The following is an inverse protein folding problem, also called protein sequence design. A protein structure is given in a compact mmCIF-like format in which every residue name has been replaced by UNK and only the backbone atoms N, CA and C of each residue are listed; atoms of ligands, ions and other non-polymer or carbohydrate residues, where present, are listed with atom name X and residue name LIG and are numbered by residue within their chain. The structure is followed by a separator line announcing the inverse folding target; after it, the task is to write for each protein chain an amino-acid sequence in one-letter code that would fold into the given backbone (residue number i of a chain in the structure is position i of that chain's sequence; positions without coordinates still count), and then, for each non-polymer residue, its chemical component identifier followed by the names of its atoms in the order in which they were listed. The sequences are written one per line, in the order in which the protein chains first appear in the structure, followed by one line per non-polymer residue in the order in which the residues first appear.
data_IF_921603911651
#
_entry.id   IF_921603911651
#
_cell.length_a   1.000
_cell.length_b   1.000
_cell.length_c   1.000
_cell.angle_alpha   90.00
_cell.angle_beta   90.00
_cell.angle_gamma   90.00
#
_symmetry.space_group_name_H-M   'P 1'
#
loop_
_entity.id
_entity.type
_entity.pdbx_description
1 polymer ?
#
# COMPACT_ATOMS: atom_id res chain seq x y z
N UNK A 1 -23.52 -6.66 -8.27
CA UNK A 1 -22.24 -5.67 -7.47
C UNK A 1 -23.32 -4.29 -8.75
N UNK A 2 -23.31 -3.24 -8.02
CA UNK A 2 -24.16 -1.60 -8.03
C UNK A 2 -22.71 -1.34 -9.03
N UNK A 3 -23.19 -0.31 -9.77
CA UNK A 3 -22.08 0.23 -10.69
C UNK A 3 -20.79 0.97 -9.61
N UNK A 4 -21.30 1.47 -8.63
CA UNK A 4 -20.06 2.19 -7.58
C UNK A 4 -19.29 1.58 -7.09
N UNK A 5 -19.47 0.32 -6.89
CA UNK A 5 -18.85 -0.65 -6.63
C UNK A 5 -17.92 -1.11 -7.24
N UNK A 6 -18.22 -1.05 -9.04
CA UNK A 6 -17.27 -1.86 -10.13
C UNK A 6 -16.23 -0.68 -10.34
N UNK A 7 -16.93 0.71 -10.05
CA UNK A 7 -15.97 1.67 -10.50
C UNK A 7 -14.79 1.78 -9.26
N UNK A 8 -15.26 1.56 -8.10
CA UNK A 8 -14.07 1.39 -6.80
C UNK A 8 -13.21 0.51 -6.86
N UNK A 9 -13.49 -0.85 -7.41
CA UNK A 9 -12.68 -1.63 -7.72
C UNK A 9 -12.24 -1.38 -8.97
N UNK A 10 -12.48 -1.07 -9.51
CA UNK A 10 -11.92 -0.82 -11.04
C UNK A 10 -10.21 0.55 -10.84
N UNK A 11 -11.08 1.97 -9.89
CA UNK A 11 -9.98 2.57 -9.33
C UNK A 11 -8.66 1.89 -8.83
N UNK A 12 -9.26 1.16 -7.77
CA UNK A 12 -8.19 0.00 -7.08
C UNK A 12 -7.27 -0.33 -7.83
N UNK A 13 -7.56 -1.37 -8.63
CA UNK A 13 -7.06 -2.07 -9.67
C UNK A 13 -5.68 -0.75 -10.63
N UNK A 14 -6.28 -0.22 -11.25
CA UNK A 14 -5.84 0.60 -11.77
C UNK A 14 -4.57 1.14 -10.89
N UNK A 15 -4.84 1.30 -9.55
CA UNK A 15 -4.13 2.43 -8.64
C UNK A 15 -2.50 1.11 -8.54
N UNK A 16 -3.17 -0.12 -8.65
CA UNK A 16 -2.27 -0.88 -8.58
C UNK A 16 -0.98 -1.08 -9.35
N UNK A 17 -1.70 -1.45 -10.76
CA UNK A 17 -1.12 -1.47 -12.26
C UNK A 17 -0.16 -0.14 -12.43
N UNK A 18 -0.37 0.98 -12.02
CA UNK A 18 0.32 2.29 -11.70
C UNK A 18 1.26 2.31 -10.95
N UNK A 19 1.36 1.78 -9.64
CA UNK A 19 2.10 1.70 -9.19
C UNK A 19 3.29 0.53 -8.87
N UNK A 20 2.78 -0.59 -9.90
CA UNK A 20 3.59 -1.45 -10.28
C UNK A 20 4.34 -1.45 -11.44
N UNK A 21 4.14 -0.63 -12.28
CA UNK A 21 4.93 -0.12 -13.22
C UNK A 21 6.24 1.08 -12.85
N UNK A 22 5.57 1.84 -11.79
CA UNK A 22 6.78 2.78 -10.98
C UNK A 22 7.95 2.07 -10.46
N UNK A 23 7.19 0.61 -9.70
CA UNK A 23 8.72 0.00 -9.38
C UNK A 23 9.17 -0.93 -10.14
N UNK A 24 8.67 -1.57 -11.04
CA UNK A 24 9.52 -2.02 -12.03
C UNK A 24 10.51 -0.97 -12.80
N UNK A 25 9.89 0.33 -13.26
CA UNK A 25 11.17 1.39 -13.51
C UNK A 25 11.63 1.78 -12.64
N UNK A 26 11.57 1.52 -11.60
CA UNK A 26 12.70 2.21 -9.96
C UNK A 26 13.97 1.14 -10.37
N UNK A 27 13.45 -0.16 -10.46
CA UNK A 27 14.26 -1.51 -10.84
C UNK A 27 15.10 -1.22 -11.36
N UNK A 28 14.40 -1.45 -13.14
CA UNK A 28 15.16 -0.82 -13.55
C UNK A 28 16.54 0.21 -13.98
N UNK A 29 16.33 1.22 -12.78
CA UNK A 29 17.18 2.30 -12.24
C UNK A 29 18.26 2.04 -11.39
N UNK A 30 18.23 0.45 -10.71
CA UNK A 30 19.36 0.70 -9.96
C UNK A 30 18.87 0.59 -8.32
N UNK A 31 17.73 0.26 -8.20
CA UNK A 31 16.66 0.65 -7.15
C UNK A 31 16.75 -0.41 -6.29
N UNK A 32 17.61 -1.67 -6.40
CA UNK A 32 17.59 -3.62 -6.24
C UNK A 32 16.93 -3.42 -4.71
N UNK A 33 16.96 -2.64 -3.55
CA UNK A 33 16.25 -2.73 -2.14
C UNK A 33 15.04 -2.08 -2.10
N UNK A 34 14.44 -2.38 -3.31
CA UNK A 34 12.83 -2.11 -3.40
C UNK A 34 12.26 -3.86 -3.90
N UNK A 35 12.94 -4.71 -4.96
CA UNK A 35 12.57 -5.79 -5.20
C UNK A 35 11.39 -6.94 -4.60
N UNK A 36 11.81 -6.76 -2.85
CA UNK A 36 11.33 -7.43 -1.82
C UNK A 36 9.38 -6.74 -1.67
N UNK A 37 9.60 -4.98 -1.87
CA UNK A 37 8.38 -4.55 -1.82
C UNK A 37 7.76 -5.20 -3.10
N UNK A 38 8.23 -5.10 -4.48
CA UNK A 38 7.40 -5.09 -5.64
C UNK A 38 7.03 -6.89 -5.69
N UNK A 39 7.95 -7.87 -4.61
CA UNK A 39 7.27 -8.90 -4.95
C UNK A 39 6.25 -8.91 -3.80
N UNK A 40 6.60 -8.22 -2.58
CA UNK A 40 5.22 -7.88 -2.04
C UNK A 40 3.65 -7.13 -2.52
N UNK A 41 3.97 -6.67 -3.49
CA UNK A 41 2.98 -6.13 -4.21
C UNK A 41 2.43 -7.26 -4.89
N UNK A 42 2.90 -8.16 -5.82
CA UNK A 42 3.12 -9.49 -6.25
C UNK A 42 2.07 -9.89 -5.92
N UNK A 43 2.06 -10.45 -4.36
CA UNK A 43 1.60 -11.31 -3.52
C UNK A 43 0.54 -11.14 -3.45
N UNK A 44 0.17 -9.78 -2.58
CA UNK A 44 -0.77 -9.33 -2.37
C UNK A 44 -2.01 -8.90 -3.40
N UNK A 45 -1.63 -8.95 -4.80
CA UNK A 45 -2.70 -8.56 -5.89
C UNK A 45 -3.09 -10.31 -5.88
N UNK A 46 -2.01 -11.33 -6.16
CA UNK A 46 -2.81 -12.35 -5.76
C UNK A 46 -3.61 -13.06 -5.14
N UNK A 47 -3.68 -12.36 -3.94
CA UNK A 47 -4.68 -12.58 -2.87
C UNK A 47 -6.17 -11.60 -2.94
N UNK A 48 -6.35 -10.70 -4.33
CA UNK A 48 -7.37 -10.05 -4.62
C UNK A 48 -7.53 -8.61 -3.70
N UNK A 49 -6.49 -7.88 -2.69
CA UNK A 49 -5.79 -7.27 -2.31
C UNK A 49 -6.38 -5.71 -3.04
N UNK A 50 -6.43 -6.24 -4.22
CA UNK A 50 -6.16 -4.95 -5.02
C UNK A 50 -7.91 -4.28 -5.60
N UNK A 51 -8.82 -5.49 -4.60
CA UNK A 51 -10.15 -4.88 -4.98
C UNK A 51 -10.67 -4.32 -3.13
N UNK A 52 -9.76 -4.08 -2.36
CA UNK A 52 -9.71 -4.05 -1.16
C UNK A 52 -9.32 -2.20 -0.59
N UNK A 53 -7.93 -2.06 -1.61
CA UNK A 53 -7.26 -1.03 -1.34
C UNK A 53 -6.99 -0.26 -2.29
N UNK A 54 -6.54 0.90 -2.29
CA UNK A 54 -5.65 1.78 -3.43
C UNK A 54 -4.21 1.68 -2.84
N UNK A 55 -3.59 1.44 -3.52
CA UNK A 55 -1.79 1.65 -3.12
C UNK A 55 -1.61 2.86 -4.35
N UNK A 56 -0.53 3.62 -3.24
CA UNK A 56 0.40 4.55 -4.33
C UNK A 56 1.91 4.59 -3.95
N UNK A 57 2.72 4.87 -4.73
CA UNK A 57 4.42 5.12 -4.24
C UNK A 57 4.54 6.50 -4.56
N UNK A 58 6.38 6.45 -3.29
CA UNK A 58 6.89 7.45 -3.82
C UNK A 58 8.07 6.89 -3.75
N UNK A 59 9.46 7.32 -3.87
CA UNK A 59 10.94 6.70 -4.60
C UNK A 59 11.03 5.48 -4.02
N UNK A 60 11.12 5.57 -2.17
CA UNK A 60 11.11 4.35 -1.19
C UNK A 60 9.94 4.10 -0.52
N UNK A 61 8.80 4.23 -0.66
CA UNK A 61 7.27 4.61 0.15
C UNK A 61 6.23 3.99 -0.51
N UNK A 62 5.99 2.63 0.20
CA UNK A 62 4.30 2.05 -0.38
C UNK A 62 3.24 2.51 0.26
N UNK A 63 2.51 3.00 0.25
CA UNK A 63 0.73 3.41 0.99
C UNK A 63 -0.38 3.19 0.09
N UNK A 64 -0.89 2.36 1.00
CA UNK A 64 -2.16 1.08 1.55
C UNK A 64 -3.09 2.84 1.79
N UNK A 65 -4.38 2.77 0.86
CA UNK A 65 -5.69 3.62 1.31
C UNK A 65 -6.89 3.05 0.83
N UNK A 66 -7.54 2.98 1.96
CA UNK A 66 -9.40 2.87 1.25
C UNK A 66 -10.29 4.24 0.39
N UNK A 67 -9.13 5.36 0.13
CA UNK A 67 -9.62 6.14 -0.92
C UNK A 67 -10.03 6.27 -1.95
N UNK A 68 -10.69 6.95 -2.47
CA UNK A 68 -11.58 6.34 -3.83
C UNK A 68 -10.29 7.62 -4.85
N UNK A 69 -10.64 8.80 -4.39
CA UNK A 69 -10.06 9.99 -4.67
C UNK A 69 -8.25 10.10 -4.49
N UNK A 70 -7.94 10.06 -5.87
CA UNK A 70 -6.29 10.09 -6.59
C UNK A 70 -5.88 11.53 -5.22
N UNK A 71 -4.85 11.11 -4.69
CA UNK A 71 -3.91 12.09 -3.89
C UNK A 71 -3.72 11.39 -2.12
N UNK A 72 -3.08 12.36 -1.48
CA UNK A 72 -2.54 12.11 -0.41
C UNK A 72 -3.86 12.67 0.33
N UNK A 73 -4.84 12.43 0.83
CA UNK A 73 -5.76 13.18 1.83
C UNK A 73 -5.42 12.76 2.88
N UNK A 74 -4.92 13.54 3.85
CA UNK A 74 -4.12 14.10 4.74
C UNK A 74 -5.47 13.17 6.14
N UNK A 75 -6.51 13.12 5.87
CA UNK A 75 -7.83 13.61 7.01
C UNK A 75 -7.90 11.95 6.56
N UNK A 76 -7.63 10.88 6.20
CA UNK A 76 -8.06 9.71 5.67
C UNK A 76 -6.87 8.58 6.63
N UNK A 77 -7.52 7.38 6.90
CA UNK A 77 -6.88 6.35 7.39
C UNK A 77 -5.80 5.77 6.25
N UNK A 78 -4.37 5.62 6.57
CA UNK A 78 -3.66 5.06 5.90
C UNK A 78 -2.74 4.61 6.28
N UNK A 79 -2.02 3.29 5.24
CA UNK A 79 -0.98 2.78 6.51
C UNK A 79 0.44 2.50 5.24
N UNK A 80 1.55 2.84 5.59
CA UNK A 80 2.90 3.34 4.59
C UNK A 80 3.60 2.52 5.41
N UNK A 81 4.36 2.19 4.36
CA UNK A 81 5.34 1.40 4.50
C UNK A 81 6.67 2.04 3.66
N UNK A 82 7.73 2.86 4.61
CA UNK A 82 8.73 3.42 3.96
C UNK A 82 10.17 2.23 4.23
N UNK A 83 10.50 1.95 2.92
CA UNK A 83 11.92 1.18 2.74
C UNK A 83 13.33 1.56 2.99
N UNK A 84 13.89 2.12 4.19
CA UNK A 84 14.88 2.17 5.19
C UNK A 84 16.33 1.77 4.16
N UNK A 85 16.24 0.05 3.92
CA UNK A 85 17.22 -0.78 2.86
C UNK A 85 16.03 -2.19 2.99
N UNK A 86 16.85 -2.92 2.13
CA UNK A 86 16.54 -4.41 1.50
C UNK A 86 15.68 -5.10 2.55
N UNK A 87 16.09 -5.25 3.68
CA UNK A 87 15.18 -6.13 5.18
C UNK A 87 15.10 -4.90 5.46
N UNK A 88 14.73 -3.23 5.88
CA UNK A 88 14.46 -2.88 6.96
C UNK A 88 13.89 -1.79 6.05
N UNK A 89 12.67 -2.01 7.09
CA UNK A 89 10.73 -0.99 6.86
C UNK A 89 10.60 -0.64 7.80
N UNK A 90 10.18 0.85 7.77
CA UNK A 90 8.97 1.28 8.86
C UNK A 90 7.73 1.53 8.31
N UNK A 91 7.09 0.79 9.32
CA UNK A 91 5.26 0.58 9.22
C UNK A 91 4.52 1.73 9.87
N UNK A 92 4.22 2.37 9.10
CA UNK A 92 2.75 3.54 10.36
C UNK A 92 1.74 3.50 9.59
N UNK A 93 1.39 3.29 10.58
CA UNK A 93 -0.17 3.34 10.65
C UNK A 93 -1.06 5.19 11.01
N UNK A 94 -1.43 5.88 9.95
CA UNK A 94 -2.20 7.34 10.47
C UNK A 94 -3.51 7.53 10.15
N UNK A 95 -3.74 7.98 10.59
CA UNK A 95 -5.12 8.32 10.32
C UNK A 95 -5.63 10.21 10.72
N UNK A 96 -5.75 10.95 9.62
CA UNK A 96 -5.37 12.40 9.89
C UNK A 96 -3.40 12.80 9.69
N UNK A 97 -3.75 13.27 10.91
CA UNK A 97 -2.21 13.91 11.50
C UNK A 97 -1.65 12.81 12.34
N UNK A 98 -2.31 12.01 12.90
CA UNK A 98 -2.50 10.98 14.07
C UNK A 98 -1.69 10.06 13.52
N UNK A 99 -0.99 9.79 13.96
CA UNK A 99 0.08 8.42 14.01
C UNK A 99 -0.51 7.16 14.92
N UNK A 100 -1.53 6.17 14.97
CA UNK A 100 -1.65 5.25 15.66
C UNK A 100 -0.57 4.05 15.94
N UNK A 101 0.05 4.16 15.08
CA UNK A 101 1.05 2.80 14.88
C UNK A 101 2.34 3.43 14.61
N UNK A 102 3.56 3.05 15.02
CA UNK A 102 4.81 3.08 13.96
C UNK A 102 5.80 1.83 14.54
N UNK A 103 6.32 1.24 13.34
CA UNK A 103 7.16 0.24 14.03
C UNK A 103 7.90 -0.17 13.18
N UNK A 104 8.89 -0.97 13.52
CA UNK A 104 10.14 -1.46 12.46
C UNK A 104 10.38 -2.98 12.14
N UNK A 105 9.89 -3.81 10.97
CA UNK A 105 10.22 -4.70 10.34
C UNK A 105 11.07 -5.33 9.81
N UNK A 106 11.75 -6.32 9.57
CA UNK A 106 12.64 -6.60 8.68
C UNK A 106 11.63 -7.78 6.87
N UNK A 107 10.76 -8.26 7.48
CA UNK A 107 10.03 -8.70 6.67
C UNK A 107 8.34 -8.09 6.30
N UNK A 108 8.46 -8.35 5.41
CA UNK A 108 6.82 -7.58 4.73
C UNK A 108 5.99 -8.82 5.29
N UNK A 109 5.99 -10.07 5.18
CA UNK A 109 4.88 -11.06 5.69
C UNK A 109 5.12 -11.05 6.98
N UNK A 110 5.90 -10.09 7.99
CA UNK A 110 5.60 -9.92 9.41
C UNK A 110 4.35 -9.92 9.89
N UNK A 111 3.29 -10.55 11.05
CA UNK A 111 2.17 -10.66 11.12
C UNK A 111 1.73 -9.78 11.47
N UNK A 112 2.38 -8.97 11.85
CA UNK A 112 2.15 -7.83 13.00
C UNK A 112 1.60 -6.30 11.55
N UNK A 113 2.04 -6.55 10.49
CA UNK A 113 1.68 -6.26 8.90
C UNK A 113 0.50 -6.16 8.48
N UNK A 114 0.03 -7.69 8.42
CA UNK A 114 -0.85 -8.90 8.12
C UNK A 114 -2.08 -8.01 8.93
N UNK A 115 -2.06 -7.79 10.34
CA UNK A 115 -2.89 -6.98 11.31
C UNK A 115 -3.21 -5.71 10.87
N UNK A 116 -2.33 -5.11 10.43
CA UNK A 116 -2.69 -3.72 10.37
C UNK A 116 -3.63 -3.58 8.68
N UNK A 117 -3.04 -4.33 7.85
CA UNK A 117 -3.80 -4.72 6.46
C UNK A 117 -5.34 -5.01 6.69
N UNK A 118 -5.61 -5.88 7.66
CA UNK A 118 -6.71 -5.94 8.04
C UNK A 118 -7.64 -4.95 8.60
N UNK A 119 -6.63 -4.46 9.55
CA UNK A 119 -7.31 -3.28 10.55
C UNK A 119 -8.09 -1.92 9.17
N UNK A 120 -7.15 -2.31 8.23
CA UNK A 120 -7.18 -1.08 7.23
C UNK A 120 -8.80 -1.46 6.43
N UNK A 121 -8.86 -2.68 6.06
CA UNK A 121 -9.45 -3.06 5.46
C UNK A 121 -11.35 -2.80 5.91
N UNK A 122 -10.69 -2.98 7.65
CA UNK A 122 -12.01 -2.79 8.42
C UNK A 122 -12.65 -1.30 8.21
N UNK A 123 -11.92 -0.46 7.96
CA UNK A 123 -12.38 1.29 7.85
C UNK A 123 -13.42 1.44 6.65
N UNK A 124 -14.09 2.33 6.20
CA UNK A 124 -15.39 2.81 5.30
C UNK A 124 -14.56 2.86 4.51
N UNK A 125 -14.97 3.03 2.99
CA UNK A 125 -14.30 3.39 1.98
C UNK A 125 -15.20 4.78 1.47
N UNK A 126 -14.31 5.65 1.42
CA UNK A 126 -14.64 7.04 1.30
C UNK A 126 -13.92 7.81 -0.31
#
# INVERSE_FOLDING_TARGET
MDSRTKEIIFRFEKSWNDTEKIFDMLLENGFERLKPVREFITELKKKEENHNFRIGTSMYRLIFSRSIEHGLRDDQKLLIIDTLDKNDYEVILRDGFKKYRKYRVNDLNDPKLTKLLETLKGTLID
#
